data_IF_671102836359
#
_entry.id   IF_671102836359
#
_cell.length_a   1.000
_cell.length_b   1.000
_cell.length_c   1.000
_cell.angle_alpha   90.00
_cell.angle_beta   90.00
_cell.angle_gamma   90.00
#
_symmetry.space_group_name_H-M   'P 1'
#
loop_
_entity.id
_entity.type
_entity.pdbx_description
1 polymer ?
#
# COMPACT_ATOMS: atom_id res chain seq x y z
N UNK A 1 6.14 13.90 -3.40
CA UNK A 1 5.82 14.42 -1.79
C UNK A 1 5.11 12.53 -1.19
N UNK A 2 6.17 12.02 -0.03
CA UNK A 2 5.67 10.64 0.78
C UNK A 2 4.32 11.60 1.60
N UNK A 3 3.49 10.53 0.94
CA UNK A 3 2.04 10.56 1.34
C UNK A 3 1.54 9.18 1.88
N UNK A 4 1.28 8.79 3.37
CA UNK A 4 0.97 7.84 3.63
C UNK A 4 -0.43 7.82 3.31
N UNK A 5 -0.75 6.56 2.73
CA UNK A 5 -2.64 6.28 2.57
C UNK A 5 -3.17 5.54 3.71
N UNK A 6 -4.43 6.01 4.50
CA UNK A 6 -5.19 5.37 5.05
C UNK A 6 -6.19 5.16 4.59
N UNK A 7 -6.73 4.06 4.85
CA UNK A 7 -7.62 2.78 4.60
C UNK A 7 -8.72 2.68 5.59
N UNK A 8 -9.90 3.19 5.82
CA UNK A 8 -11.18 2.60 6.89
C UNK A 8 -11.55 1.35 6.29
N UNK A 9 -11.37 0.55 7.11
CA UNK A 9 -11.91 -0.99 7.32
C UNK A 9 -13.15 -1.36 7.48
N UNK A 10 -14.22 -1.68 6.46
CA UNK A 10 -15.21 -2.36 6.97
C UNK A 10 -15.52 -3.54 7.13
N UNK A 11 -16.25 -3.88 8.06
CA UNK A 11 -15.90 -5.82 8.31
C UNK A 11 -16.11 -6.31 9.44
N UNK A 12 -15.31 -7.19 9.57
CA UNK A 12 -15.16 -8.23 10.31
C UNK A 12 -13.72 -8.73 9.94
N UNK A 13 -12.49 -8.42 9.25
CA UNK A 13 -11.64 -8.91 8.75
C UNK A 13 -10.61 -9.78 10.09
N UNK A 14 -10.15 -10.99 9.70
CA UNK A 14 -9.44 -11.63 10.45
C UNK A 14 -7.87 -10.94 10.27
N UNK A 15 -6.69 -11.08 11.69
CA UNK A 15 -5.24 -10.83 11.40
C UNK A 15 -5.38 -11.54 9.91
N UNK A 16 -4.22 -10.54 9.58
CA UNK A 16 -3.14 -11.34 8.29
C UNK A 16 -2.34 -11.96 8.57
N UNK A 17 -1.67 -12.94 8.12
CA UNK A 17 -0.65 -13.89 8.26
C UNK A 17 0.38 -13.61 7.09
N UNK A 18 1.72 -13.84 7.56
CA UNK A 18 2.62 -13.57 6.35
C UNK A 18 2.64 -14.76 5.49
N UNK A 19 2.63 -14.08 4.18
CA UNK A 19 2.76 -15.16 3.26
C UNK A 19 2.84 -14.46 1.96
N UNK A 20 3.06 -15.78 0.64
CA UNK A 20 3.54 -15.23 -0.61
C UNK A 20 2.94 -16.12 -1.29
N UNK A 21 2.90 -15.30 -2.89
CA UNK A 21 1.34 -16.15 -3.50
C UNK A 21 2.67 -16.18 -5.02
N UNK A 22 1.88 -16.97 -6.22
CA UNK A 22 2.51 -16.34 -7.58
C UNK A 22 1.46 -16.48 -8.14
N UNK A 23 1.36 -14.71 -8.84
CA UNK A 23 -0.19 -14.93 -9.62
C UNK A 23 0.43 -14.69 -11.07
N UNK A 24 -0.28 -15.43 -12.28
CA UNK A 24 -0.01 -15.13 -13.57
C UNK A 24 -0.95 -14.04 -13.86
N UNK A 25 -0.23 -13.46 -14.39
CA UNK A 25 -0.30 -11.89 -15.66
C UNK A 25 -0.09 -12.06 -17.19
N UNK A 26 -0.79 -12.31 -17.82
CA UNK A 26 -0.61 -12.70 -19.26
C UNK A 26 0.56 -13.66 -19.70
N UNK A 27 0.33 -14.34 -19.17
CA UNK A 27 1.25 -16.17 -19.13
C UNK A 27 2.51 -15.40 -18.52
N UNK A 28 2.86 -14.24 -17.78
CA UNK A 28 4.00 -14.22 -16.85
C UNK A 28 4.10 -14.34 -15.59
N UNK A 29 4.68 -15.27 -14.81
CA UNK A 29 4.60 -15.44 -13.12
C UNK A 29 5.14 -14.14 -12.40
N UNK A 30 4.22 -13.75 -11.76
CA UNK A 30 4.22 -12.76 -10.73
C UNK A 30 4.28 -12.83 -9.35
N UNK A 31 4.91 -12.03 -8.14
CA UNK A 31 4.93 -12.51 -7.10
C UNK A 31 4.49 -11.23 -6.23
N UNK A 32 3.61 -12.00 -5.08
CA UNK A 32 2.95 -11.26 -4.05
C UNK A 32 3.51 -11.50 -2.52
N UNK A 33 3.52 -10.86 -1.63
CA UNK A 33 4.29 -10.93 -0.39
C UNK A 33 3.63 -10.00 0.57
N UNK A 34 3.42 -10.29 1.68
CA UNK A 34 2.81 -10.03 2.99
C UNK A 34 3.73 -10.57 3.89
N UNK A 35 4.67 -9.42 4.99
CA UNK A 35 5.19 -10.09 5.92
C UNK A 35 4.76 -9.04 7.06
N UNK A 36 4.16 -9.73 8.21
CA UNK A 36 4.04 -9.51 9.60
C UNK A 36 4.93 -9.61 10.25
N UNK A 37 5.78 -8.39 10.59
CA UNK A 37 6.99 -8.29 11.46
C UNK A 37 6.75 -7.95 12.94
N UNK A 38 5.77 -7.72 13.20
CA UNK A 38 5.21 -7.31 14.79
C UNK A 38 3.47 -7.39 14.73
N UNK A 39 3.08 -8.42 15.91
CA UNK A 39 2.06 -8.40 16.43
C UNK A 39 1.76 -7.91 17.99
N UNK A 40 0.39 -6.67 17.94
CA UNK A 40 0.56 -6.11 19.67
C UNK A 40 -1.09 -6.60 19.55
N UNK A 41 -1.22 -7.30 20.58
CA UNK A 41 -2.46 -7.23 20.96
C UNK A 41 -3.04 -6.42 22.53
N UNK A 42 -4.04 -6.06 22.86
CA UNK A 42 -4.69 -5.30 23.65
C UNK A 42 -3.80 -3.69 23.82
N UNK A 43 -3.65 -3.14 22.44
CA UNK A 43 -3.46 -1.84 22.15
C UNK A 43 -4.46 -0.78 22.50
N UNK A 44 -4.31 -0.67 23.64
CA UNK A 44 -5.18 0.73 23.90
C UNK A 44 -6.68 0.59 24.32
N UNK A 45 -7.79 0.43 23.90
CA UNK A 45 -9.09 -0.21 23.89
C UNK A 45 -9.15 -1.41 23.60
N UNK A 46 -8.11 -2.39 23.38
CA UNK A 46 -7.91 -3.90 23.42
C UNK A 46 -7.95 -4.22 21.68
N UNK A 47 -7.71 -3.57 21.06
CA UNK A 47 -7.15 -3.31 19.62
C UNK A 47 -5.97 -4.36 19.36
N UNK A 48 -6.06 -5.60 18.11
CA UNK A 48 -4.93 -6.01 17.99
C UNK A 48 -4.37 -5.39 16.70
N UNK A 49 -3.09 -4.61 16.71
CA UNK A 49 -2.17 -3.90 15.68
C UNK A 49 -0.92 -4.60 15.22
N UNK A 50 -1.38 -5.06 14.08
CA UNK A 50 -0.64 -5.82 12.86
C UNK A 50 0.56 -4.73 12.37
N UNK A 51 2.34 -4.42 12.43
CA UNK A 51 2.84 -3.72 11.75
C UNK A 51 3.59 -4.72 10.70
N UNK A 52 4.11 -4.49 9.06
CA UNK A 52 4.30 -5.17 7.92
C UNK A 52 4.72 -4.64 6.98
N UNK A 53 5.10 -5.48 5.98
CA UNK A 53 5.88 -5.09 5.00
C UNK A 53 5.17 -5.70 3.96
N UNK A 54 4.86 -4.99 2.64
CA UNK A 54 3.79 -5.70 1.44
C UNK A 54 4.69 -5.14 0.16
N UNK A 55 4.60 -6.47 -0.97
CA UNK A 55 5.36 -6.30 -2.17
C UNK A 55 5.05 -7.14 -2.72
N UNK A 56 4.35 -6.14 -4.37
CA UNK A 56 3.98 -7.01 -5.55
C UNK A 56 4.67 -6.73 -6.51
N UNK A 57 4.35 -7.82 -7.75
CA UNK A 57 5.34 -7.49 -8.90
C UNK A 57 4.15 -7.19 -10.10
N UNK A 58 4.59 -5.99 -10.63
CA UNK A 58 3.81 -5.31 -11.87
C UNK A 58 4.71 -5.61 -12.93
N UNK A 59 4.11 -6.04 -14.11
CA UNK A 59 4.54 -5.36 -15.45
C UNK A 59 4.11 -3.66 -15.69
N UNK A 60 4.71 -2.89 -15.82
CA UNK A 60 4.91 -1.44 -16.70
C UNK A 60 5.42 -1.48 -17.78
N UNK A 61 5.09 -1.21 -18.86
CA UNK A 61 5.07 -0.46 -20.09
C UNK A 61 5.68 0.50 -20.28
N UNK A 62 7.23 0.20 -20.14
CA UNK A 62 8.09 1.62 -20.39
C UNK A 62 8.18 1.69 -22.38
N UNK A 63 8.13 3.00 -22.18
CA UNK A 63 8.60 3.86 -23.97
C UNK A 63 9.80 4.02 -23.95
N UNK A 64 10.80 3.56 -24.73
CA UNK A 64 12.13 3.90 -24.94
C UNK A 64 12.43 4.54 -26.89
N UNK A 65 12.46 5.83 -26.67
CA UNK A 65 12.40 6.74 -27.93
C UNK A 65 13.76 6.07 -28.01
N UNK A 66 14.82 5.89 -29.43
CA UNK A 66 15.71 5.49 -29.52
C UNK A 66 16.03 6.18 -31.33
N UNK A 67 17.08 6.83 -31.47
CA UNK A 67 17.53 7.05 -33.28
C UNK A 67 17.72 6.25 -33.39
N UNK A 68 17.71 5.49 -34.28
CA UNK A 68 18.41 4.54 -35.32
C UNK A 68 19.36 4.91 -35.94
N UNK A 69 20.18 3.63 -36.59
CA UNK A 69 21.43 3.99 -37.55
C UNK A 69 21.11 4.78 -38.58
N UNK A 70 19.85 4.87 -38.80
CA UNK A 70 19.67 5.90 -40.77
C UNK A 70 18.93 6.81 -39.85
N UNK A 71 18.67 7.19 -38.79
CA UNK A 71 18.57 8.53 -38.27
C UNK A 71 17.23 8.90 -38.43
N UNK A 72 16.56 7.69 -38.02
CA UNK A 72 14.93 7.51 -37.90
C UNK A 72 14.52 7.38 -36.00
N UNK A 73 13.57 7.72 -36.19
CA UNK A 73 13.27 8.27 -34.66
C UNK A 73 12.42 7.09 -34.78
N UNK A 74 12.47 5.61 -33.80
CA UNK A 74 12.00 4.73 -32.70
C UNK A 74 11.37 4.74 -31.38
N UNK A 75 9.97 4.25 -31.47
CA UNK A 75 9.41 4.15 -30.11
C UNK A 75 9.18 2.80 -29.97
N UNK A 76 10.18 2.20 -28.93
CA UNK A 76 10.11 0.85 -28.39
C UNK A 76 9.39 0.65 -27.27
N UNK A 77 8.21 -0.21 -27.19
CA UNK A 77 7.29 -0.43 -26.09
C UNK A 77 8.02 -1.84 -25.52
N UNK A 78 8.62 -2.06 -23.92
CA UNK A 78 9.13 -2.66 -23.57
C UNK A 78 8.49 -3.09 -22.67
N UNK A 79 7.94 -4.06 -22.20
CA UNK A 79 7.26 -4.76 -20.48
C UNK A 79 8.51 -4.87 -19.74
N UNK A 80 8.44 -3.87 -18.68
CA UNK A 80 9.51 -4.42 -17.44
C UNK A 80 9.05 -4.80 -15.98
N UNK A 81 9.48 -5.61 -15.75
CA UNK A 81 8.95 -5.91 -14.32
C UNK A 81 9.36 -5.68 -13.33
N UNK A 82 8.49 -4.99 -12.44
CA UNK A 82 8.43 -3.67 -11.31
C UNK A 82 8.45 -4.49 -10.13
N UNK A 83 9.04 -4.19 -9.07
CA UNK A 83 8.47 -4.58 -7.32
C UNK A 83 7.94 -2.98 -6.92
N UNK A 84 6.72 -3.13 -6.60
CA UNK A 84 6.63 -2.16 -5.61
C UNK A 84 6.71 -2.35 -4.19
N UNK A 85 6.68 -1.97 -3.29
CA UNK A 85 6.43 -2.03 -2.34
C UNK A 85 6.11 -1.02 -0.86
N UNK A 86 5.51 -1.50 0.37
CA UNK A 86 5.09 -0.68 1.37
C UNK A 86 5.10 -1.23 2.53
N UNK A 87 5.68 -0.40 3.67
CA UNK A 87 5.48 -0.95 4.98
C UNK A 87 3.77 -0.42 5.47
N UNK A 88 3.46 -1.44 5.85
CA UNK A 88 1.91 -1.26 6.65
C UNK A 88 1.51 -1.27 8.16
N UNK A 89 0.40 -0.24 8.67
CA UNK A 89 0.21 -0.97 10.05
C UNK A 89 -1.53 -1.51 9.68
N UNK A 90 -2.18 -2.39 10.08
CA UNK A 90 -3.16 -3.26 10.10
C UNK A 90 -4.14 -2.70 11.06
N UNK A 91 -4.96 -2.67 11.67
CA UNK A 91 -6.02 -2.50 13.05
C UNK A 91 -7.36 -3.26 12.31
N UNK A 92 -7.67 -4.77 12.29
CA UNK A 92 -8.40 -5.25 11.73
C UNK A 92 -9.80 -4.79 12.37
N UNK A 93 -10.95 -4.14 11.23
CA UNK A 93 -12.01 -3.84 12.00
C UNK A 93 -11.85 -2.07 12.05
N UNK A 94 -10.71 -1.64 12.01
CA UNK A 94 -10.85 -0.33 11.94
C UNK A 94 -10.12 0.80 10.99
N UNK A 95 -8.77 0.19 10.46
CA UNK A 95 -8.26 1.12 9.27
C UNK A 95 -7.03 0.05 9.28
N UNK A 96 -6.46 0.53 7.67
CA UNK A 96 -5.19 0.35 7.57
C UNK A 96 -4.01 1.49 6.87
N UNK A 97 -2.71 1.78 6.88
CA UNK A 97 -1.94 2.85 7.24
C UNK A 97 -0.86 1.97 5.74
N UNK A 98 -0.75 2.52 4.98
CA UNK A 98 0.28 2.32 4.06
C UNK A 98 1.24 3.77 3.92
N UNK A 99 2.47 3.56 3.97
CA UNK A 99 3.93 4.20 4.11
C UNK A 99 3.67 5.15 2.85
N UNK A 100 3.38 5.07 1.88
CA UNK A 100 3.34 5.35 0.18
C UNK A 100 1.91 5.42 -0.63
N UNK A 101 2.12 6.20 -1.45
CA UNK A 101 0.46 6.49 -2.49
C UNK A 101 0.62 5.11 -3.41
N UNK A 102 1.77 4.33 -3.33
CA UNK A 102 2.65 3.65 -4.29
C UNK A 102 1.89 2.08 -3.46
N UNK A 103 1.69 2.45 -2.43
CA UNK A 103 1.37 0.98 -1.73
C UNK A 103 -0.26 0.63 -1.56
N UNK A 104 -0.82 1.94 -2.18
CA UNK A 104 -2.86 1.31 -2.25
C UNK A 104 -2.83 -0.20 -2.33
N UNK A 105 -2.32 -0.67 -3.46
CA UNK A 105 -2.07 -2.06 -3.77
C UNK A 105 -2.23 -3.26 -2.53
N UNK A 106 -1.73 -2.88 -1.54
CA UNK A 106 -1.93 -3.37 0.14
C UNK A 106 -3.74 -3.96 0.22
N UNK A 107 -4.35 -2.92 -0.13
CA UNK A 107 -5.95 -2.17 0.10
C UNK A 107 -6.92 -3.79 -0.65
N UNK A 108 -6.45 -3.58 -2.07
CA UNK A 108 -7.01 -5.04 -2.93
C UNK A 108 -6.36 -6.64 -2.06
N UNK A 109 -4.98 -6.42 -2.03
CA UNK A 109 -4.36 -7.57 -1.06
C UNK A 109 -5.35 -8.22 -0.41
N UNK A 110 -5.53 -7.35 0.67
CA UNK A 110 -6.28 -7.44 1.93
C UNK A 110 -7.80 -8.03 1.99
N UNK A 111 -8.35 -7.25 0.67
CA UNK A 111 -9.80 -8.08 0.30
C UNK A 111 -9.56 -9.16 -0.20
N UNK A 112 -8.91 -9.62 -0.75
CA UNK A 112 -8.18 -11.09 -0.82
C UNK A 112 -8.46 -11.90 0.01
N UNK A 113 -7.86 -11.66 1.05
CA UNK A 113 -6.59 -12.85 1.87
C UNK A 113 -7.92 -12.62 3.36
N UNK A 114 -8.53 -11.55 3.99
CA UNK A 114 -8.85 -11.31 5.07
C UNK A 114 -10.36 -10.97 4.82
N UNK A 115 -10.72 -10.89 3.49
CA UNK A 115 -12.06 -10.85 3.27
C UNK A 115 -12.81 -9.77 3.56
N UNK A 116 -11.93 -8.55 3.13
CA UNK A 116 -12.60 -7.20 3.89
C UNK A 116 -13.15 -6.11 2.65
N UNK A 117 -14.04 -6.37 2.83
CA UNK A 117 -15.70 -5.77 2.39
C UNK A 117 -15.40 -4.69 0.99
N UNK A 118 -14.56 -3.64 2.16
CA UNK A 118 -14.50 -2.22 1.18
C UNK A 118 -13.00 -1.66 1.57
N UNK A 119 -12.19 -0.68 1.32
CA UNK A 119 -11.34 0.50 1.77
C UNK A 119 -11.32 1.44 1.29
N UNK A 120 -12.48 2.55 2.10
CA UNK A 120 -12.73 3.62 1.87
C UNK A 120 -11.23 4.82 2.28
N UNK A 121 -10.50 4.92 1.22
CA UNK A 121 -9.62 6.27 1.43
C UNK A 121 -9.78 7.55 2.28
N UNK A 122 -9.51 7.65 3.46
CA UNK A 122 -9.82 8.28 4.42
C UNK A 122 -9.17 10.30 3.67
N UNK A 123 -9.33 10.75 3.84
CA UNK A 123 -8.95 12.09 3.75
C UNK A 123 -8.84 13.12 4.74
N UNK A 124 -7.92 13.64 5.52
CA UNK A 124 -7.79 14.03 6.65
C UNK A 124 -7.58 15.86 6.27
N UNK A 125 -8.27 16.47 7.16
CA UNK A 125 -8.33 17.89 6.78
C UNK A 125 -7.27 18.17 8.28
N UNK A 126 -5.97 18.34 7.66
CA UNK A 126 -4.81 18.47 8.78
C UNK A 126 -5.30 20.01 9.28
N UNK A 127 -5.78 20.89 8.53
CA UNK A 127 -5.68 22.44 9.12
C UNK A 127 -6.86 22.66 9.88
N UNK A 128 -7.75 21.88 9.80
CA UNK A 128 -8.90 22.02 10.47
C UNK A 128 -8.78 21.11 11.92
N UNK A 129 -7.95 20.05 11.87
CA UNK A 129 -7.75 19.32 13.26
C UNK A 129 -6.71 20.31 13.89
N UNK A 130 -5.58 20.62 13.12
CA UNK A 130 -4.76 21.97 14.35
C UNK A 130 -5.62 23.15 14.54
N UNK A 131 -6.45 23.56 14.09
CA UNK A 131 -7.47 24.73 14.25
C UNK A 131 -8.05 24.31 15.56
N UNK A 132 -8.42 22.93 15.45
CA UNK A 132 -8.97 22.45 16.88
C UNK A 132 -8.29 22.29 18.23
N UNK A 133 -6.80 21.97 18.24
CA UNK A 133 -6.17 21.51 18.83
C UNK A 133 -4.67 22.45 18.78
N UNK A 134 -5.40 23.86 18.91
CA UNK A 134 -4.70 24.94 18.74
C UNK A 134 -3.40 25.34 19.79
N UNK A 135 -3.65 25.03 21.11
CA UNK A 135 -2.43 25.22 21.45
C UNK A 135 -1.36 23.84 21.92
N UNK A 136 -1.68 22.72 21.23
CA UNK A 136 -0.56 21.50 21.22
C UNK A 136 0.33 22.26 20.23
N UNK A 137 1.93 22.12 20.76
CA UNK A 137 3.37 21.82 19.99
C UNK A 137 3.02 20.85 19.12
N UNK A 138 3.09 21.03 17.76
CA UNK A 138 3.19 20.05 16.66
C UNK A 138 4.69 20.00 16.36
N UNK A 139 5.19 17.95 17.12
CA UNK A 139 6.17 18.03 17.17
C UNK A 139 6.63 17.45 16.03
N UNK A 140 6.02 16.49 14.92
CA UNK A 140 5.65 16.57 13.36
C UNK A 140 4.37 16.89 12.69
N UNK A 141 4.97 17.48 12.06
CA UNK A 141 3.86 17.49 10.44
C UNK A 141 3.96 16.97 9.29
N UNK A 142 3.39 15.98 8.84
CA UNK A 142 3.84 15.20 7.47
C UNK A 142 3.90 13.83 7.72
N UNK A 143 4.07 13.19 6.74
CA UNK A 143 4.09 11.56 6.33
C UNK A 143 5.71 11.57 6.06
#
# INVERSE_FOLDING_TARGET
>A
MKSGVIGIVKGKPRQVESYHRTVEQDGTPLTECIEVTQTHDNVGSGFTVQTGRAAVQSIVQEETVQITDQGEIAVIEEGQRQTKYTEFVFVPGEFVVVDSGSGVFLFDMLRDIVGLESVERAEFDLAEFLSEHSESTPWQVGF
#
